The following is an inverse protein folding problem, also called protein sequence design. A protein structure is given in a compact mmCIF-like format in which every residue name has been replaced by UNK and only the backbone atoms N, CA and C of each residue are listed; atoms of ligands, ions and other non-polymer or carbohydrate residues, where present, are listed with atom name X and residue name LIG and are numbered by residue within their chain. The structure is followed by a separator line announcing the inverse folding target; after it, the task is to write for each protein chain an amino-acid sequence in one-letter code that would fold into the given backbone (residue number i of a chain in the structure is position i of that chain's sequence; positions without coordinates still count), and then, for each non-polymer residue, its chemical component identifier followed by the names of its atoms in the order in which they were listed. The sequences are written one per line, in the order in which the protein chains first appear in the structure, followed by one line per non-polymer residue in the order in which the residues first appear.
data_IF_103711782953
#
_entry.id   IF_103711782953
#
_cell.length_a   1.000
_cell.length_b   1.000
_cell.length_c   1.000
_cell.angle_alpha   90.00
_cell.angle_beta   90.00
_cell.angle_gamma   90.00
#
_symmetry.space_group_name_H-M   'P 1'
#
loop_
_entity.id
_entity.type
_entity.pdbx_description
1 polymer ?
#
# COMPACT_ATOMS: atom_id res chain seq x y z
N UNK A 1 -18.95 -0.22 40.17
CA UNK A 1 -17.94 -0.37 39.74
C UNK A 1 -18.31 -0.93 37.97
N UNK A 2 -16.96 -0.12 37.09
CA UNK A 2 -16.98 -0.74 35.26
C UNK A 2 -15.95 -1.39 35.21
N UNK A 3 -15.61 -2.56 34.79
CA UNK A 3 -14.45 -3.21 34.62
C UNK A 3 -14.31 -2.98 33.06
N UNK A 4 -13.24 -3.19 32.43
CA UNK A 4 -13.15 -2.90 31.05
C UNK A 4 -13.00 -4.45 30.76
N UNK A 5 -13.48 -4.56 29.56
CA UNK A 5 -13.50 -6.07 28.88
C UNK A 5 -13.16 -6.10 27.76
N UNK A 6 -12.11 -7.33 27.86
CA UNK A 6 -10.97 -7.17 27.09
C UNK A 6 -10.85 -8.25 26.23
N UNK A 7 -12.67 -9.18 25.64
CA UNK A 7 -12.48 -10.12 25.52
C UNK A 7 -12.13 -10.43 23.50
N UNK A 8 -12.13 -9.12 22.92
CA UNK A 8 -11.66 -8.97 21.21
C UNK A 8 -10.50 -8.65 20.79
N UNK A 9 -9.66 -8.69 22.06
CA UNK A 9 -7.61 -8.79 21.62
C UNK A 9 -7.35 -9.69 21.07
N UNK A 10 -7.28 -9.66 19.93
CA UNK A 10 -7.28 -11.03 18.72
C UNK A 10 -5.85 -11.03 18.61
N UNK A 11 -5.17 -11.61 18.69
CA UNK A 11 -3.58 -11.82 18.26
C UNK A 11 -3.56 -11.50 16.42
N UNK A 12 -3.32 -11.16 15.54
CA UNK A 12 -2.51 -11.19 14.53
C UNK A 12 -0.97 -11.59 14.31
N UNK A 13 -1.02 -12.68 13.39
CA UNK A 13 0.30 -13.12 13.06
C UNK A 13 0.60 -11.99 12.11
N UNK A 14 1.76 -10.85 11.83
CA UNK A 14 1.88 -9.91 10.52
C UNK A 14 3.46 -10.52 10.04
N UNK A 15 3.45 -11.48 9.19
CA UNK A 15 4.78 -11.37 8.68
C UNK A 15 5.80 -10.14 8.54
N UNK A 16 6.88 -10.17 8.98
CA UNK A 16 7.56 -9.03 8.75
C UNK A 16 7.94 -9.14 6.80
N UNK A 17 8.19 -10.24 6.65
CA UNK A 17 8.16 -9.93 5.30
C UNK A 17 7.10 -9.89 3.98
N UNK A 18 6.92 -9.00 3.32
CA UNK A 18 6.22 -8.65 2.44
C UNK A 18 6.17 -9.53 1.43
N UNK A 19 5.03 -10.24 1.54
CA UNK A 19 4.94 -11.77 0.51
C UNK A 19 4.65 -11.10 -0.92
N UNK A 20 3.68 -10.49 -0.99
CA UNK A 20 3.57 -9.59 -2.36
C UNK A 20 4.90 -9.28 -3.11
N UNK A 21 5.38 -8.64 -2.51
CA UNK A 21 7.18 -7.77 -3.14
C UNK A 21 7.95 -9.51 -3.22
N UNK A 22 7.74 -10.48 -2.16
CA UNK A 22 8.60 -11.33 -2.53
C UNK A 22 8.77 -12.11 -3.76
N UNK A 23 6.87 -12.18 -3.62
CA UNK A 23 6.02 -13.56 -4.76
C UNK A 23 6.95 -13.04 -6.33
N UNK A 24 6.73 -11.45 -6.37
CA UNK A 24 6.84 -10.83 -7.58
C UNK A 24 8.08 -11.03 -8.03
N UNK A 25 9.53 -10.47 -7.14
CA UNK A 25 10.80 -10.56 -7.33
C UNK A 25 10.92 -11.89 -7.52
N UNK A 26 10.58 -12.84 -7.24
CA UNK A 26 10.76 -14.54 -7.16
C UNK A 26 10.45 -14.97 -9.07
N UNK A 27 8.80 -14.36 -9.45
CA UNK A 27 9.18 -14.60 -10.37
C UNK A 27 9.53 -13.88 -11.34
N UNK A 28 9.71 -12.62 -11.15
CA UNK A 28 10.38 -11.98 -11.99
C UNK A 28 12.35 -12.59 -12.69
N UNK A 29 12.37 -13.06 -11.40
CA UNK A 29 13.94 -13.97 -11.05
C UNK A 29 13.60 -15.14 -12.19
N UNK A 30 12.59 -15.92 -11.88
CA UNK A 30 12.50 -17.33 -12.96
C UNK A 30 12.15 -17.04 -14.10
N UNK A 31 11.23 -15.72 -14.57
CA UNK A 31 11.00 -15.68 -16.15
C UNK A 31 11.83 -15.25 -17.01
N UNK A 32 12.91 -14.14 -16.12
CA UNK A 32 13.79 -13.09 -16.86
C UNK A 32 15.15 -13.79 -16.70
N UNK A 33 15.48 -14.82 -15.79
CA UNK A 33 16.43 -15.58 -15.74
C UNK A 33 17.47 -16.03 -17.03
N UNK A 34 18.43 -16.10 -17.20
CA UNK A 34 19.54 -15.95 -18.71
C UNK A 34 19.90 -17.87 -18.18
N UNK A 35 19.08 -18.50 -18.29
CA UNK A 35 19.54 -20.35 -18.24
C UNK A 35 20.14 -20.85 -19.18
N UNK A 36 21.14 -20.11 -20.03
CA UNK A 36 22.29 -20.60 -20.83
C UNK A 36 23.69 -20.28 -19.99
N UNK A 37 23.53 -19.59 -18.99
CA UNK A 37 24.86 -19.30 -18.11
C UNK A 37 24.41 -20.63 -17.48
N UNK A 38 25.49 -21.66 -17.76
CA UNK A 38 25.84 -23.30 -16.94
C UNK A 38 26.57 -23.06 -15.35
N UNK A 39 25.95 -23.41 -13.90
CA UNK A 39 26.39 -22.93 -13.09
C UNK A 39 25.96 -21.86 -12.96
N UNK A 40 25.01 -20.74 -13.07
CA UNK A 40 24.45 -19.68 -12.18
C UNK A 40 23.21 -20.15 -11.82
N UNK A 41 22.79 -20.17 -10.47
CA UNK A 41 21.34 -19.98 -10.13
C UNK A 41 21.12 -19.15 -9.72
N UNK A 42 19.61 -19.16 -9.87
CA UNK A 42 19.01 -18.10 -9.44
C UNK A 42 19.26 -17.99 -7.72
N UNK A 43 20.12 -17.21 -7.01
CA UNK A 43 20.19 -17.11 -5.41
C UNK A 43 19.09 -16.09 -4.47
N UNK A 44 18.82 -16.69 -3.36
CA UNK A 44 18.12 -15.91 -2.51
C UNK A 44 19.01 -16.03 -0.96
N UNK A 45 19.28 -14.46 -0.79
CA UNK A 45 19.78 -14.01 0.53
C UNK A 45 18.67 -13.77 1.42
N UNK A 46 18.67 -14.15 2.43
CA UNK A 46 18.44 -13.11 3.77
C UNK A 46 18.99 -12.73 4.48
N UNK A 47 18.82 -11.92 5.05
CA UNK A 47 19.36 -10.77 5.82
C UNK A 47 18.41 -10.49 6.81
N UNK A 48 18.95 -9.72 8.08
CA UNK A 48 18.20 -9.22 8.77
C UNK A 48 17.52 -8.25 8.82
N UNK A 49 17.80 -7.43 7.66
CA UNK A 49 16.82 -6.12 6.79
C UNK A 49 16.28 -6.20 5.55
N UNK A 50 16.82 -7.47 4.56
CA UNK A 50 16.74 -7.66 3.23
C UNK A 50 16.58 -8.70 3.07
N UNK A 51 16.03 -9.24 1.94
CA UNK A 51 15.90 -10.32 1.15
C UNK A 51 16.67 -9.75 -0.55
N UNK A 52 17.73 -10.19 -0.42
CA UNK A 52 18.08 -10.23 -2.36
C UNK A 52 18.38 -11.68 -2.79
N UNK A 53 17.23 -11.38 -4.29
CA UNK A 53 17.60 -12.45 -5.25
C UNK A 53 18.16 -11.96 -6.03
N UNK A 54 19.02 -12.29 -6.47
CA UNK A 54 20.35 -12.58 -7.85
C UNK A 54 19.96 -13.51 -8.65
N UNK A 55 19.52 -13.11 -10.28
CA UNK A 55 19.31 -13.78 -11.50
C UNK A 55 20.79 -13.91 -12.28
N UNK A 56 20.93 -14.94 -13.02
CA UNK A 56 21.78 -14.83 -14.49
C UNK A 56 21.06 -13.82 -15.54
N UNK A 57 22.12 -13.17 -15.91
CA UNK A 57 21.81 -11.97 -17.08
C UNK A 57 22.01 -10.86 -16.52
N UNK A 58 21.84 -10.01 -17.46
CA UNK A 58 21.93 -8.98 -17.60
C UNK A 58 20.39 -8.14 -18.01
N UNK A 59 20.14 -6.98 -18.53
CA UNK A 59 18.97 -6.11 -18.54
C UNK A 59 18.97 -6.54 -20.54
N UNK A 60 17.89 -7.00 -20.91
CA UNK A 60 17.89 -7.04 -22.72
C UNK A 60 18.67 -5.35 -23.16
N UNK A 61 19.15 -5.77 -24.41
CA UNK A 61 19.29 -4.34 -24.56
C UNK A 61 18.40 -3.81 -25.27
N UNK A 62 18.65 -2.48 -25.17
CA UNK A 62 17.80 -1.14 -24.63
C UNK A 62 16.74 -1.05 -24.00
N UNK A 63 16.73 -2.08 -23.02
CA UNK A 63 16.31 -1.66 -21.33
C UNK A 63 17.13 -1.18 -20.41
N UNK A 64 16.49 -0.27 -19.17
CA UNK A 64 17.21 0.42 -18.67
C UNK A 64 16.60 -0.19 -17.27
N UNK A 65 16.78 0.16 -15.94
CA UNK A 65 16.09 0.12 -14.70
C UNK A 65 14.73 1.11 -14.48
N UNK A 66 15.45 1.73 -15.23
CA UNK A 66 14.14 2.95 -15.13
C UNK A 66 12.78 2.52 -16.11
N UNK A 67 13.39 2.19 -16.98
CA UNK A 67 12.12 1.24 -18.07
C UNK A 67 11.52 0.62 -17.50
N UNK A 68 12.13 -1.01 -16.78
CA UNK A 68 11.51 -1.71 -15.80
C UNK A 68 10.65 -1.04 -14.69
N UNK A 69 11.17 0.27 -13.94
CA UNK A 69 10.46 0.84 -13.09
C UNK A 69 9.11 1.40 -13.27
N UNK A 70 9.00 1.86 -15.11
CA UNK A 70 7.86 2.15 -15.28
C UNK A 70 6.80 1.46 -16.28
N UNK A 71 7.22 0.16 -15.78
CA UNK A 71 6.56 -0.88 -16.25
C UNK A 71 6.81 -1.49 -17.77
N UNK A 72 7.91 -1.28 -18.07
CA UNK A 72 8.31 -1.34 -19.55
C UNK A 72 9.08 -2.86 -19.54
N UNK A 73 8.59 -4.12 -20.41
CA UNK A 73 8.45 -5.29 -19.94
C UNK A 73 8.53 -5.87 -21.27
N UNK A 74 10.56 -6.37 -21.16
CA UNK A 74 10.67 -7.24 -22.68
C UNK A 74 11.06 -8.89 -21.63
N UNK A 75 10.14 -9.53 -22.13
CA UNK A 75 10.47 -11.27 -22.08
C UNK A 75 11.63 -11.75 -22.56
N UNK A 76 12.56 -12.45 -21.77
CA UNK A 76 13.71 -13.47 -21.89
C UNK A 76 13.22 -14.60 -22.52
N UNK A 77 12.56 -14.98 -21.73
CA UNK A 77 11.73 -16.49 -21.51
C UNK A 77 10.33 -17.11 -21.78
N UNK A 78 9.60 -16.31 -22.61
CA UNK A 78 9.07 -16.30 -23.47
C UNK A 78 7.50 -17.66 -22.65
N UNK A 79 8.34 -18.97 -22.82
CA UNK A 79 7.31 -20.11 -22.65
C UNK A 79 7.41 -19.76 -21.08
N UNK A 80 8.37 -19.45 -20.46
CA UNK A 80 8.38 -19.75 -19.36
C UNK A 80 7.39 -18.51 -18.33
N UNK A 81 7.45 -17.49 -19.55
CA UNK A 81 6.43 -16.41 -19.19
C UNK A 81 4.90 -16.84 -19.27
N UNK A 82 4.88 -17.46 -20.36
CA UNK A 82 3.21 -17.94 -20.84
C UNK A 82 2.72 -18.94 -19.52
N UNK A 83 3.66 -19.44 -18.94
CA UNK A 83 3.04 -21.20 -18.14
C UNK A 83 2.50 -19.81 -16.60
N UNK A 84 3.53 -19.33 -16.16
CA UNK A 84 3.44 -18.43 -15.19
C UNK A 84 1.74 -17.67 -15.65
N UNK A 85 1.54 -16.98 -16.73
CA UNK A 85 0.45 -16.26 -16.79
C UNK A 85 -0.59 -17.53 -16.83
N UNK A 86 -0.54 -18.43 -17.60
CA UNK A 86 -1.54 -19.56 -17.31
C UNK A 86 -2.35 -20.22 -16.05
N UNK A 87 -1.12 -20.11 -15.06
CA UNK A 87 -1.64 -20.66 -13.62
C UNK A 87 -1.64 -19.53 -12.68
N UNK A 88 -1.90 -17.93 -13.40
CA UNK A 88 -2.91 -16.78 -12.91
C UNK A 88 -1.59 -15.93 -11.40
N UNK A 89 -0.10 -16.54 -12.14
CA UNK A 89 1.01 -16.64 -10.74
C UNK A 89 1.32 -15.11 -11.62
N UNK A 90 0.86 -14.32 -12.58
CA UNK A 90 1.43 -13.36 -13.63
C UNK A 90 0.13 -12.47 -14.00
N UNK A 91 -0.58 -11.75 -13.77
CA UNK A 91 -1.59 -11.02 -14.01
C UNK A 91 -1.64 -10.30 -15.57
N UNK A 92 -0.62 -9.55 -15.41
CA UNK A 92 -0.31 -8.74 -16.85
C UNK A 92 1.26 -8.16 -16.97
N UNK A 93 1.69 -8.14 -18.31
CA UNK A 93 3.11 -7.82 -18.21
C UNK A 93 3.37 -6.58 -17.82
N UNK A 94 4.65 -6.60 -17.44
CA UNK A 94 5.06 -4.63 -17.17
C UNK A 94 3.98 -4.34 -15.78
N UNK A 95 3.40 -4.79 -14.99
CA UNK A 95 2.66 -4.36 -14.20
C UNK A 95 3.47 -4.67 -12.69
N UNK A 96 4.39 -5.86 -12.93
CA UNK A 96 4.97 -6.86 -11.55
C UNK A 96 5.80 -5.69 -10.88
N UNK A 97 6.78 -4.98 -11.68
CA UNK A 97 8.01 -4.00 -11.16
C UNK A 97 7.10 -3.00 -9.96
N UNK A 98 5.96 -1.89 -11.32
CA UNK A 98 5.37 -1.08 -10.72
C UNK A 98 5.10 -1.50 -9.23
N UNK A 99 4.25 -2.73 -9.49
CA UNK A 99 3.17 -3.35 -8.18
C UNK A 99 4.27 -3.51 -6.59
N UNK A 100 5.49 -3.88 -6.91
CA UNK A 100 6.16 -4.14 -5.78
C UNK A 100 7.02 -2.59 -5.33
N UNK A 101 7.17 -1.50 -6.02
CA UNK A 101 7.22 -0.50 -5.49
C UNK A 101 5.98 0.03 -4.84
N UNK A 102 4.82 0.26 -5.48
CA UNK A 102 3.58 0.89 -4.74
C UNK A 102 3.63 -0.16 -3.51
N UNK A 103 4.08 -1.38 -3.28
CA UNK A 103 3.47 -2.20 -2.27
C UNK A 103 4.19 -1.74 -0.86
N UNK A 104 5.58 -1.51 -0.99
CA UNK A 104 6.64 -1.27 -0.52
C UNK A 104 6.25 -0.01 0.48
N UNK A 105 6.09 1.25 -0.76
CA UNK A 105 5.32 2.62 -0.25
C UNK A 105 4.30 2.45 1.05
N UNK A 106 3.09 1.76 0.58
CA UNK A 106 1.89 1.58 0.96
C UNK A 106 2.29 0.01 2.30
N UNK A 107 3.35 -0.35 2.36
CA UNK A 107 3.52 -0.99 3.50
C UNK A 107 4.94 0.61 4.48
N UNK A 108 5.27 1.29 4.03
CA UNK A 108 6.05 2.44 4.47
C UNK A 108 7.45 1.29 4.89
N UNK A 109 7.85 0.91 4.07
CA UNK A 109 9.13 -0.07 3.96
C UNK A 109 10.10 1.27 3.00
N UNK A 110 11.62 1.08 3.34
CA UNK A 110 12.27 1.64 2.17
C UNK A 110 11.88 1.23 0.85
N UNK A 111 12.41 1.99 0.00
CA UNK A 111 12.40 1.49 -1.36
C UNK A 111 13.15 0.52 -2.00
N UNK A 112 12.25 -0.56 -2.56
CA UNK A 112 12.93 -1.62 -3.39
C UNK A 112 13.98 -1.25 -4.18
N UNK A 113 15.65 -2.27 -4.36
CA UNK A 113 16.34 -1.53 -5.42
C UNK A 113 16.85 -2.70 -6.50
N UNK A 114 16.67 -2.37 -7.74
CA UNK A 114 16.92 -3.09 -8.78
C UNK A 114 18.48 -3.13 -9.14
N UNK A 115 19.81 -3.97 -8.98
CA UNK A 115 20.80 -3.64 -9.32
C UNK A 115 21.00 -4.47 -10.59
N UNK A 116 22.06 -3.99 -11.48
CA UNK A 116 23.21 -5.00 -12.37
C UNK A 116 23.86 -4.95 -12.22
N UNK A 117 24.51 -6.28 -11.35
CA UNK A 117 26.13 -6.65 -11.24
C UNK A 117 26.86 -7.19 -11.89
N UNK A 118 27.42 -6.65 -12.59
CA UNK A 118 28.48 -7.65 -13.34
C UNK A 118 27.40 -8.68 -14.83
N UNK A 119 27.50 -10.01 -14.68
CA UNK A 119 26.32 -10.44 -15.55
C UNK A 119 25.41 -11.12 -15.03
N UNK A 120 25.14 -10.24 -13.89
CA UNK A 120 23.58 -10.73 -12.89
C UNK A 120 22.62 -9.43 -12.77
N UNK A 121 21.43 -9.47 -12.18
CA UNK A 121 20.19 -8.64 -11.67
C UNK A 121 20.14 -9.38 -10.48
N UNK A 122 19.66 -8.21 -9.70
CA UNK A 122 19.92 -7.85 -8.44
C UNK A 122 18.83 -7.22 -7.61
N UNK A 123 17.48 -8.06 -7.34
CA UNK A 123 16.36 -7.50 -6.63
C UNK A 123 16.91 -7.61 -5.13
N UNK A 124 16.16 -6.34 -4.32
CA UNK A 124 16.89 -6.33 -3.24
C UNK A 124 15.60 -5.36 -2.76
N UNK A 125 14.77 -6.74 -1.80
CA UNK A 125 13.70 -6.45 -1.15
C UNK A 125 14.14 -5.78 0.24
N UNK A 126 13.65 -5.09 0.90
CA UNK A 126 13.63 -4.60 2.36
C UNK A 126 12.70 -4.94 3.37
N UNK A 127 13.33 -5.36 4.13
CA UNK A 127 12.18 -6.49 5.67
C UNK A 127 11.40 -5.15 6.41
N UNK A 128 10.18 -5.37 6.96
CA UNK A 128 10.10 -4.21 7.95
C UNK A 128 10.66 -4.54 9.42
N UNK A 129 11.38 -3.58 9.83
CA UNK A 129 12.06 -3.97 11.35
C UNK A 129 10.51 -4.28 11.65
N UNK A 130 11.02 -5.43 12.42
CA UNK A 130 9.72 -5.43 14.07
C UNK A 130 9.77 -4.50 14.83
N UNK A 131 8.66 -3.67 14.56
CA UNK A 131 8.19 -2.64 15.89
C UNK A 131 7.80 -3.42 16.69
N UNK A 132 8.23 -3.10 17.72
CA UNK A 132 7.68 -3.56 18.99
C UNK A 132 5.73 -3.11 18.76
N UNK A 133 5.07 -4.34 18.88
CA UNK A 133 3.31 -4.27 18.76
C UNK A 133 3.30 -2.84 19.34
N UNK A 134 3.14 -1.58 18.80
CA UNK A 134 2.57 -0.40 19.40
C UNK A 134 2.59 0.62 18.52
N UNK A 135 1.60 0.76 17.73
CA UNK A 135 0.48 2.17 17.42
C UNK A 135 0.86 2.93 16.02
N UNK A 136 1.53 1.97 14.95
CA UNK A 136 1.45 2.69 13.77
C UNK A 136 1.30 2.15 12.56
N UNK A 137 0.43 0.95 12.45
CA UNK A 137 -0.13 0.56 11.34
C UNK A 137 -1.47 1.22 10.85
N UNK A 138 -2.10 1.84 10.88
CA UNK A 138 -3.36 2.54 10.39
C UNK A 138 -3.32 3.31 9.23
N UNK A 139 -2.84 3.53 8.50
CA UNK A 139 -2.23 4.70 8.00
C UNK A 139 -2.71 4.40 6.24
N UNK A 140 -2.30 2.66 6.04
CA UNK A 140 -2.35 2.96 4.51
C UNK A 140 -3.48 2.17 3.82
N UNK A 141 -4.30 1.54 4.79
CA UNK A 141 -5.66 0.40 4.17
C UNK A 141 -6.64 1.30 3.20
N UNK A 142 -6.54 2.50 3.32
CA UNK A 142 -7.35 4.30 3.41
C UNK A 142 -7.44 4.29 1.59
N UNK A 143 -6.86 4.04 0.74
CA UNK A 143 -6.66 4.55 -0.35
C UNK A 143 -7.66 3.60 -1.43
N UNK A 144 -8.09 2.44 -1.13
CA UNK A 144 -9.05 1.35 -2.12
C UNK A 144 -10.41 1.42 -1.60
N UNK A 145 -10.84 2.13 -0.60
CA UNK A 145 -12.54 2.41 -0.50
C UNK A 145 -12.80 3.71 0.30
N UNK A 146 -12.10 4.72 0.09
CA UNK A 146 -13.27 6.20 0.51
C UNK A 146 -14.48 5.97 0.03
N UNK A 147 -15.26 5.82 0.16
CA UNK A 147 -16.60 5.62 0.08
C UNK A 147 -17.28 6.72 -0.87
N UNK A 148 -18.32 7.28 -2.00
CA UNK A 148 -18.31 8.16 -2.31
C UNK A 148 -19.81 9.28 -0.94
N UNK A 149 -19.97 8.53 -0.07
CA UNK A 149 -20.15 9.29 1.06
C UNK A 149 -19.46 10.26 2.00
N UNK A 150 -18.13 9.63 2.03
CA UNK A 150 -17.00 10.18 2.51
C UNK A 150 -16.29 11.61 1.83
N UNK A 151 -16.38 11.08 0.58
CA UNK A 151 -15.89 11.94 -1.07
C UNK A 151 -16.32 13.16 -0.40
N UNK A 152 -18.21 13.04 -0.48
CA UNK A 152 -19.29 14.54 -0.46
C UNK A 152 -18.85 14.96 0.55
N UNK A 153 -18.40 14.21 1.87
CA UNK A 153 -19.12 14.77 3.29
C UNK A 153 -16.82 15.91 3.09
N UNK A 154 -16.01 15.46 2.73
CA UNK A 154 -14.83 16.23 2.66
C UNK A 154 -15.10 17.41 1.57
N UNK A 155 -15.90 17.31 0.63
CA UNK A 155 -15.94 18.74 -0.29
C UNK A 155 -16.35 19.44 0.08
N UNK A 156 -17.81 19.15 1.11
CA UNK A 156 -18.83 20.37 1.85
C UNK A 156 -18.22 20.59 2.84
N UNK A 157 -16.70 20.38 3.75
CA UNK A 157 -16.41 20.91 4.35
C UNK A 157 -15.14 21.62 4.60
N UNK A 158 -15.38 23.05 4.30
CA UNK A 158 -14.67 24.15 3.88
C UNK A 158 -13.95 24.53 5.15
N UNK A 159 -14.63 24.83 6.52
CA UNK A 159 -14.24 25.49 7.80
C UNK A 159 -14.39 24.22 8.69
N UNK A 160 -14.34 24.72 10.17
CA UNK A 160 -14.84 24.24 11.39
C UNK A 160 -16.03 24.04 11.27
N UNK A 161 -16.71 23.20 11.13
CA UNK A 161 -18.35 22.60 11.23
C UNK A 161 -18.41 22.12 12.31
N UNK A 162 -19.98 22.26 12.51
CA UNK A 162 -20.25 21.36 13.91
C UNK A 162 -21.22 19.93 13.05
N UNK A 163 -21.84 19.34 13.62
CA UNK A 163 -22.79 17.95 12.91
C UNK A 163 -24.17 18.06 12.33
N UNK A 164 -24.84 19.25 12.69
CA UNK A 164 -25.78 20.10 12.62
C UNK A 164 -25.75 20.99 10.83
N UNK A 165 -24.54 21.61 11.26
CA UNK A 165 -24.26 22.11 9.97
C UNK A 165 -23.79 21.42 8.91
N UNK A 166 -23.04 20.43 8.94
CA UNK A 166 -22.60 19.38 8.06
C UNK A 166 -23.65 18.68 7.41
N UNK A 167 -24.72 17.99 8.28
CA UNK A 167 -26.20 17.41 8.09
C UNK A 167 -26.72 18.33 6.97
N UNK A 168 -26.53 19.50 7.41
CA UNK A 168 -27.76 20.46 6.61
C UNK A 168 -27.00 20.78 5.10
N UNK A 169 -25.88 21.05 4.95
CA UNK A 169 -24.68 20.98 4.11
C UNK A 169 -25.27 19.40 2.79
N UNK A 170 -25.18 18.81 3.23
CA UNK A 170 -25.87 17.33 2.40
C UNK A 170 -26.73 16.55 2.62
N UNK A 171 -27.92 17.80 2.98
CA UNK A 171 -29.46 17.49 2.95
C UNK A 171 -29.91 15.98 3.53
N UNK A 172 -28.97 15.67 4.69
CA UNK A 172 -28.92 14.97 5.63
C UNK A 172 -30.40 15.00 6.46
N UNK A 173 -30.92 13.94 6.76
CA UNK A 173 -32.09 14.27 7.26
C UNK A 173 -31.92 12.86 9.26
N UNK A 174 -31.04 12.06 8.86
CA UNK A 174 -30.94 10.56 9.57
C UNK A 174 -29.55 10.83 10.07
N UNK A 175 -29.53 11.22 11.53
CA UNK A 175 -28.16 11.38 12.52
C UNK A 175 -27.56 10.22 12.44
N UNK A 176 -28.14 9.00 12.98
CA UNK A 176 -27.52 7.50 12.77
C UNK A 176 -26.86 7.37 11.17
N UNK A 177 -27.63 7.43 10.45
CA UNK A 177 -26.39 7.18 8.90
C UNK A 177 -25.62 8.43 9.01
N UNK A 178 -25.72 9.70 9.29
CA UNK A 178 -24.37 10.07 9.15
C UNK A 178 -23.55 9.93 10.00
N UNK A 179 -23.45 9.91 11.29
CA UNK A 179 -22.45 9.01 11.57
C UNK A 179 -21.89 7.49 11.14
N UNK A 180 -22.48 6.86 11.06
CA UNK A 180 -22.09 5.57 10.58
C UNK A 180 -21.54 5.64 9.22
N UNK A 181 -22.15 6.54 8.08
CA UNK A 181 -21.71 6.26 6.79
C UNK A 181 -20.54 7.71 6.49
N UNK A 182 -21.00 8.43 7.38
CA UNK A 182 -20.11 9.82 6.37
C UNK A 182 -18.92 9.77 7.77
N UNK A 183 -19.63 10.11 8.65
CA UNK A 183 -18.48 11.22 9.91
C UNK A 183 -17.46 10.02 10.39
N UNK A 184 -18.08 8.85 11.18
CA UNK A 184 -17.24 7.94 11.57
C UNK A 184 -15.99 7.38 10.28
N UNK A 185 -16.54 7.03 9.43
CA UNK A 185 -15.48 6.39 8.86
C UNK A 185 -14.19 7.51 8.25
N UNK A 186 -15.04 8.93 8.34
CA UNK A 186 -13.96 9.47 7.59
C UNK A 186 -12.96 9.97 8.79
N UNK A 187 -13.18 9.93 9.83
CA UNK A 187 -12.68 10.45 10.95
C UNK A 187 -11.64 9.18 11.09
N UNK A 188 -11.89 7.72 11.26
CA UNK A 188 -11.56 6.45 11.30
C UNK A 188 -10.06 6.54 10.73
N UNK A 189 -10.18 7.36 9.68
CA UNK A 189 -9.08 6.68 8.37
C UNK A 189 -8.28 8.46 8.33
N UNK A 190 -8.37 8.69 9.18
CA UNK A 190 -8.28 10.17 9.67
C UNK A 190 -7.82 11.26 8.31
N UNK A 191 -8.98 11.19 7.37
CA UNK A 191 -9.32 12.21 6.56
C UNK A 191 -10.05 13.57 7.23
N UNK A 192 -10.72 13.77 8.38
CA UNK A 192 -11.26 14.89 9.29
C UNK A 192 -10.69 14.29 10.75
N UNK A 193 -10.34 15.47 11.13
CA UNK A 193 -10.49 15.74 12.51
C UNK A 193 -11.23 16.35 13.84
N UNK A 194 -11.69 15.78 14.40
CA UNK A 194 -12.21 16.99 15.78
C UNK A 194 -11.41 17.72 16.54
N UNK A 195 -11.71 19.17 16.50
CA UNK A 195 -11.39 20.52 16.91
C UNK A 195 -11.21 20.38 18.40
N UNK A 196 -11.80 19.55 19.25
CA UNK A 196 -11.66 18.77 20.65
C UNK A 196 -11.84 17.57 20.83
N UNK A 197 -10.61 16.82 20.53
CA UNK A 197 -9.91 15.67 21.01
C UNK A 197 -10.26 15.13 22.24
N UNK A 198 -9.70 15.42 23.30
CA UNK A 198 -9.75 15.36 24.45
C UNK A 198 -11.29 15.56 25.32
N UNK A 199 -12.17 16.04 24.58
CA UNK A 199 -13.53 16.36 24.85
C UNK A 199 -14.54 15.80 23.47
N UNK A 200 -14.14 14.41 23.16
CA UNK A 200 -15.78 14.28 21.59
C UNK A 200 -16.62 14.07 21.97
N UNK A 201 -17.43 14.46 23.23
CA UNK A 201 -18.68 14.44 23.40
C UNK A 201 -18.49 16.06 23.90
N UNK A 202 -18.15 16.41 23.65
CA UNK A 202 -18.35 18.13 23.61
C UNK A 202 -19.20 18.89 22.93
N UNK A 203 -20.69 19.72 23.69
CA UNK A 203 -21.63 20.02 22.96
C UNK A 203 -20.85 21.21 22.01
N UNK A 204 -19.72 21.70 21.84
CA UNK A 204 -18.95 22.57 20.62
C UNK A 204 -17.91 21.70 20.12
N UNK A 205 -18.31 20.64 19.85
CA UNK A 205 -17.43 20.04 19.14
C UNK A 205 -17.62 20.43 17.66
N UNK A 206 -16.50 20.36 17.03
CA UNK A 206 -16.31 20.96 15.46
C UNK A 206 -15.27 19.40 14.80
N UNK A 207 -15.55 19.48 13.75
CA UNK A 207 -14.83 18.68 12.62
C UNK A 207 -14.25 19.65 11.59
N UNK A 208 -12.84 19.47 11.41
CA UNK A 208 -12.02 20.29 9.94
C UNK A 208 -11.35 18.97 8.74
N UNK A 209 -10.99 19.09 8.06
CA UNK A 209 -9.81 18.67 6.93
C UNK A 209 -8.83 18.63 7.61
N UNK A 210 -8.33 17.16 7.76
CA UNK A 210 -6.72 17.30 7.51
C UNK A 210 -5.95 17.31 6.57
N UNK A 211 -4.69 17.53 6.66
CA UNK A 211 -3.86 17.60 5.24
C UNK A 211 -4.25 16.28 4.31
N UNK A 212 -4.04 15.07 5.14
CA UNK A 212 -4.35 14.51 4.31
C UNK A 212 -5.38 13.64 3.37
N UNK A 213 -6.67 14.64 4.26
CA UNK A 213 -8.03 14.83 3.45
C UNK A 213 -7.68 15.49 2.63
N UNK A 214 -6.95 16.37 2.35
CA UNK A 214 -6.90 17.54 1.19
C UNK A 214 -6.44 16.90 0.33
N UNK A 215 -4.90 16.22 0.21
CA UNK A 215 -4.10 15.30 -0.75
C UNK A 215 -5.24 14.40 -1.52
N UNK A 216 -5.86 13.78 -0.66
CA UNK A 216 -6.63 12.80 -1.15
C UNK A 216 -7.90 13.54 -2.43
N UNK A 217 -8.55 14.91 -1.71
CA UNK A 217 -9.27 15.26 -2.79
C UNK A 217 -8.58 15.59 -3.61
N UNK A 218 -7.30 16.42 -3.80
CA UNK A 218 -6.66 16.94 -4.69
C UNK A 218 -6.39 15.60 -6.18
N UNK A 219 -5.83 14.13 -5.02
CA UNK A 219 -5.96 13.32 -5.90
C UNK A 219 -6.87 12.87 -6.90
N UNK A 220 -7.96 12.70 -6.74
CA UNK A 220 -9.15 12.82 -7.25
C UNK A 220 -9.70 13.61 -8.32
N UNK A 221 -9.10 14.98 -8.75
CA UNK A 221 -9.67 15.33 -9.18
C UNK A 221 -8.61 15.98 -10.73
N UNK A 222 -7.90 14.82 -10.98
CA UNK A 222 -7.27 14.43 -12.63
C UNK A 222 -7.70 13.37 -12.95
#
# INVERSE_FOLDING_TARGET
MRGADFSEVRRKDVWSIPLVILREAVINALVHADYSQRGAPIRIAFFDDRIEIENPGILLPGMTIEDMRQGVSKIRNPVIARFFREINLIEQWGTGVPRMFNEAQALGLPEPRILEIGTKIRFVVPLGKQADVGTQQVTQQVTQQVTQQVINLMRNLEYEMNRAEIMKLLELKDRVNFSRNYLAPALALNLIEMTQPDSPKSPSQKYRLTKKGQDVLLSQSK
#
